data_IF_964733436023
#
_entry.id   IF_964733436023
#
_cell.length_a   1.000
_cell.length_b   1.000
_cell.length_c   1.000
_cell.angle_alpha   90.00
_cell.angle_beta   90.00
_cell.angle_gamma   90.00
#
_symmetry.space_group_name_H-M   'P 1'
#
loop_
_entity.id
_entity.type
_entity.pdbx_description
1 polymer ?
2 non-polymer ?
3 non-polymer ?
4 non-polymer ?
5 water ?
#
# COMPACT_ATOMS: atom_id res chain seq x y z
N UNK A 1 19.58 18.36 33.04
CA UNK A 1 20.99 18.38 32.56
C UNK A 1 20.97 18.37 31.03
N UNK A 2 21.72 19.30 30.44
CA UNK A 2 21.77 19.40 28.99
C UNK A 2 22.25 18.11 28.34
N UNK A 3 23.30 17.52 28.90
CA UNK A 3 23.88 16.31 28.33
C UNK A 3 22.95 15.11 28.40
N UNK A 4 22.15 15.03 29.46
CA UNK A 4 21.20 13.95 29.58
C UNK A 4 20.16 14.08 28.46
N UNK A 5 19.67 15.29 28.23
CA UNK A 5 18.67 15.54 27.19
C UNK A 5 19.22 15.26 25.80
N UNK A 6 20.49 15.58 25.60
CA UNK A 6 21.14 15.35 24.33
C UNK A 6 21.24 13.86 24.04
N UNK A 7 21.55 13.10 25.09
CA UNK A 7 21.68 11.65 24.97
C UNK A 7 20.32 11.01 24.70
N UNK A 8 19.28 11.53 25.34
CA UNK A 8 17.94 10.99 25.10
C UNK A 8 17.58 11.28 23.66
N UNK A 9 17.87 12.49 23.21
CA UNK A 9 17.56 12.90 21.84
C UNK A 9 18.19 11.95 20.84
N UNK A 10 19.46 11.61 21.05
CA UNK A 10 20.13 10.68 20.16
C UNK A 10 19.35 9.37 20.09
N UNK A 11 18.98 8.87 21.27
CA UNK A 11 18.22 7.62 21.37
C UNK A 11 16.86 7.73 20.67
N UNK A 12 16.22 8.89 20.77
CA UNK A 12 14.91 9.11 20.13
C UNK A 12 15.05 9.07 18.60
N UNK A 13 16.10 9.74 18.11
CA UNK A 13 16.37 9.81 16.69
C UNK A 13 16.71 8.39 16.17
N UNK A 14 17.59 7.68 16.86
CA UNK A 14 17.95 6.33 16.46
C UNK A 14 16.73 5.40 16.43
N UNK A 15 15.84 5.57 17.40
CA UNK A 15 14.64 4.73 17.47
C UNK A 15 13.76 5.05 16.27
N UNK A 16 13.69 6.32 15.93
CA UNK A 16 12.89 6.77 14.79
C UNK A 16 13.45 6.22 13.47
N UNK A 17 14.79 6.23 13.34
CA UNK A 17 15.43 5.71 12.12
C UNK A 17 15.08 4.25 11.94
N UNK A 18 15.11 3.50 13.03
CA UNK A 18 14.79 2.09 12.96
C UNK A 18 13.32 1.84 12.66
N UNK A 19 12.44 2.68 13.20
CA UNK A 19 11.02 2.46 12.94
C UNK A 19 10.69 2.80 11.49
N UNK A 20 11.35 3.83 10.95
CA UNK A 20 11.13 4.22 9.56
C UNK A 20 11.62 3.15 8.61
N UNK A 21 12.71 2.47 8.97
CA UNK A 21 13.24 1.40 8.12
C UNK A 21 12.22 0.26 8.11
N UNK A 22 11.61 -0.01 9.27
CA UNK A 22 10.60 -1.06 9.38
C UNK A 22 9.37 -0.71 8.54
N UNK A 23 8.95 0.54 8.63
CA UNK A 23 7.82 1.00 7.85
C UNK A 23 8.12 0.80 6.36
N UNK A 24 9.31 1.17 5.92
CA UNK A 24 9.68 0.97 4.52
C UNK A 24 9.66 -0.52 4.15
N UNK A 25 10.15 -1.39 5.04
CA UNK A 25 10.14 -2.84 4.77
C UNK A 25 8.72 -3.38 4.67
N UNK A 26 7.85 -2.95 5.58
CA UNK A 26 6.46 -3.40 5.55
C UNK A 26 5.76 -2.89 4.28
N UNK A 27 6.01 -1.64 3.90
CA UNK A 27 5.39 -1.13 2.68
C UNK A 27 5.84 -1.95 1.48
N UNK A 28 7.15 -2.19 1.37
CA UNK A 28 7.65 -2.97 0.23
C UNK A 28 7.02 -4.38 0.22
N UNK A 29 6.94 -5.01 1.39
CA UNK A 29 6.33 -6.33 1.51
C UNK A 29 4.89 -6.28 0.98
N UNK A 30 4.12 -5.30 1.47
CA UNK A 30 2.73 -5.11 1.09
C UNK A 30 2.54 -4.82 -0.39
N UNK A 31 3.55 -4.25 -1.03
CA UNK A 31 3.40 -3.97 -2.44
C UNK A 31 3.95 -5.10 -3.31
N UNK A 32 4.26 -6.23 -2.67
CA UNK A 32 4.71 -7.40 -3.41
C UNK A 32 6.19 -7.69 -3.57
N UNK A 33 7.08 -7.02 -2.85
CA UNK A 33 8.49 -7.32 -3.01
C UNK A 33 8.76 -8.71 -2.50
N UNK A 34 9.45 -9.52 -3.31
CA UNK A 34 9.78 -10.88 -2.94
C UNK A 34 11.18 -10.84 -2.35
N UNK A 35 11.48 -11.77 -1.45
CA UNK A 35 12.77 -11.82 -0.81
C UNK A 35 13.91 -11.84 -1.82
N UNK A 36 14.91 -10.99 -1.60
CA UNK A 36 16.06 -10.93 -2.49
C UNK A 36 15.77 -10.48 -3.91
N UNK A 37 14.57 -9.98 -4.15
CA UNK A 37 14.17 -9.52 -5.48
C UNK A 37 13.83 -8.03 -5.45
N UNK A 38 14.14 -7.32 -6.52
CA UNK A 38 13.80 -5.91 -6.55
C UNK A 38 12.29 -5.89 -6.76
N UNK A 39 11.62 -4.79 -6.45
CA UNK A 39 10.18 -4.78 -6.69
C UNK A 39 9.75 -3.61 -7.54
N UNK A 40 8.64 -3.81 -8.24
CA UNK A 40 8.10 -2.84 -9.16
C UNK A 40 6.81 -2.25 -8.67
N UNK A 41 6.59 -0.96 -8.94
CA UNK A 41 5.38 -0.28 -8.49
C UNK A 41 4.92 0.68 -9.58
N UNK A 42 3.62 0.90 -9.66
CA UNK A 42 3.06 1.83 -10.64
C UNK A 42 1.84 2.54 -10.06
N UNK A 43 1.57 3.76 -10.50
CA UNK A 43 0.37 4.47 -10.06
C UNK A 43 -0.61 4.38 -11.24
N UNK A 44 -0.22 3.63 -12.27
CA UNK A 44 -1.04 3.43 -13.48
C UNK A 44 -1.21 4.70 -14.34
N UNK A 45 -0.41 5.71 -14.08
CA UNK A 45 -0.49 6.95 -14.84
C UNK A 45 0.38 6.85 -16.09
N UNK A 46 -0.13 7.33 -17.23
CA UNK A 46 0.63 7.30 -18.47
C UNK A 46 1.27 8.67 -18.71
N UNK A 47 2.54 8.69 -19.10
CA UNK A 47 3.23 9.97 -19.31
C UNK A 47 4.46 9.77 -20.19
N UNK A 48 5.04 10.87 -20.71
CA UNK A 48 6.22 10.82 -21.58
C UNK A 48 7.39 10.21 -20.79
N UNK A 49 8.36 9.63 -21.50
CA UNK A 49 9.50 9.00 -20.84
C UNK A 49 10.28 9.90 -19.85
N UNK A 50 10.53 11.15 -20.22
CA UNK A 50 11.29 12.05 -19.34
C UNK A 50 10.63 12.22 -17.96
N UNK A 51 9.29 12.20 -17.95
CA UNK A 51 8.52 12.35 -16.73
C UNK A 51 8.59 11.11 -15.88
N UNK A 52 8.53 9.95 -16.51
CA UNK A 52 8.61 8.71 -15.74
C UNK A 52 9.97 8.66 -15.07
N UNK A 53 10.99 9.03 -15.83
CA UNK A 53 12.35 9.01 -15.33
C UNK A 53 12.48 9.93 -14.13
N UNK A 54 11.93 11.13 -14.27
CA UNK A 54 12.00 12.12 -13.20
C UNK A 54 11.25 11.64 -11.97
N UNK A 55 10.06 11.08 -12.19
CA UNK A 55 9.24 10.57 -11.09
C UNK A 55 9.96 9.45 -10.32
N UNK A 56 10.35 8.37 -11.00
CA UNK A 56 11.05 7.28 -10.30
C UNK A 56 12.31 7.79 -9.61
N UNK A 57 13.06 8.65 -10.29
CA UNK A 57 14.28 9.20 -9.73
C UNK A 57 14.01 9.91 -8.40
N UNK A 58 12.93 10.68 -8.34
CA UNK A 58 12.56 11.40 -7.13
C UNK A 58 12.29 10.44 -5.97
N UNK A 59 11.80 9.25 -6.29
CA UNK A 59 11.48 8.22 -5.31
C UNK A 59 12.68 7.35 -4.99
N UNK A 60 13.83 7.68 -5.58
CA UNK A 60 15.05 6.93 -5.38
C UNK A 60 14.99 5.52 -5.99
N UNK A 61 14.33 5.43 -7.14
CA UNK A 61 14.24 4.17 -7.88
C UNK A 61 14.63 4.53 -9.32
N UNK A 62 14.22 3.73 -10.29
CA UNK A 62 14.52 4.01 -11.68
C UNK A 62 13.40 3.41 -12.49
N UNK A 63 13.32 3.77 -13.76
CA UNK A 63 12.28 3.20 -14.62
C UNK A 63 12.56 1.71 -14.65
N UNK A 64 11.53 0.90 -14.51
CA UNK A 64 11.66 -0.56 -14.48
C UNK A 64 12.51 -1.13 -15.62
N UNK A 65 13.42 -2.04 -15.26
CA UNK A 65 14.31 -2.68 -16.24
C UNK A 65 14.25 -4.21 -16.11
N UNK A 66 13.72 -4.91 -17.12
CA UNK A 66 13.65 -6.37 -17.07
C UNK A 66 15.07 -6.90 -17.34
N UNK A 67 15.66 -7.62 -16.39
CA UNK A 67 17.01 -8.16 -16.58
C UNK A 67 16.93 -9.63 -17.01
N UNK A 68 15.72 -10.18 -16.94
CA UNK A 68 15.50 -11.57 -17.33
C UNK A 68 14.02 -11.81 -17.49
N UNK A 69 13.66 -13.04 -17.84
CA UNK A 69 12.26 -13.42 -18.05
C UNK A 69 11.38 -13.27 -16.82
N UNK A 70 11.90 -13.59 -15.65
CA UNK A 70 11.11 -13.48 -14.42
C UNK A 70 10.72 -12.02 -14.14
N UNK A 71 11.72 -11.14 -14.19
CA UNK A 71 11.48 -9.73 -13.96
C UNK A 71 10.57 -9.16 -15.04
N UNK A 72 10.74 -9.63 -16.27
CA UNK A 72 9.93 -9.13 -17.37
C UNK A 72 8.46 -9.47 -17.10
N UNK A 73 8.24 -10.69 -16.63
CA UNK A 73 6.89 -11.15 -16.30
C UNK A 73 6.32 -10.32 -15.15
N UNK A 74 7.14 -10.08 -14.13
CA UNK A 74 6.69 -9.29 -12.97
C UNK A 74 6.29 -7.87 -13.39
N UNK A 75 7.11 -7.26 -14.26
CA UNK A 75 6.83 -5.91 -14.74
C UNK A 75 5.54 -5.88 -15.56
N UNK A 76 5.35 -6.93 -16.37
CA UNK A 76 4.15 -7.04 -17.20
C UNK A 76 2.89 -7.11 -16.33
N UNK A 77 2.96 -7.92 -15.28
CA UNK A 77 1.83 -8.10 -14.34
C UNK A 77 1.49 -6.77 -13.66
N UNK A 78 2.51 -6.06 -13.18
CA UNK A 78 2.32 -4.79 -12.50
C UNK A 78 1.75 -3.71 -13.42
N UNK A 79 2.34 -3.58 -14.61
CA UNK A 79 1.91 -2.57 -15.57
C UNK A 79 0.49 -2.71 -16.08
N UNK A 80 0.11 -3.92 -16.49
CA UNK A 80 -1.24 -4.18 -17.00
C UNK A 80 -1.46 -3.60 -18.40
N UNK A 81 -0.65 -2.62 -18.78
CA UNK A 81 -0.75 -1.99 -20.10
C UNK A 81 0.67 -1.68 -20.60
N UNK A 82 0.78 -0.98 -21.72
CA UNK A 82 2.09 -0.68 -22.26
C UNK A 82 2.83 0.26 -21.29
N UNK A 83 4.10 -0.01 -21.05
CA UNK A 83 4.86 0.82 -20.12
C UNK A 83 6.32 0.96 -20.54
N UNK A 84 6.91 2.12 -20.27
CA UNK A 84 8.31 2.35 -20.59
C UNK A 84 9.23 1.50 -19.71
N UNK A 85 10.40 1.17 -20.26
CA UNK A 85 11.41 0.41 -19.54
C UNK A 85 12.62 1.36 -19.47
N UNK A 86 13.49 1.15 -18.50
CA UNK A 86 14.68 1.99 -18.36
C UNK A 86 15.76 1.62 -19.36
N UNK A 87 15.37 1.60 -20.64
CA UNK A 87 16.25 1.22 -21.75
C UNK A 87 16.06 2.18 -22.92
N UNK A 88 17.13 2.71 -23.51
CA UNK A 88 16.98 3.63 -24.66
C UNK A 88 18.23 3.63 -25.55
N UNK A 89 18.07 4.05 -26.81
CA UNK A 89 19.22 4.18 -27.70
C UNK A 89 19.40 5.66 -28.08
N UNK A 90 19.09 6.53 -27.13
CA UNK A 90 19.21 7.99 -27.31
C UNK A 90 20.64 8.45 -27.54
N UNK A 91 21.59 7.84 -26.84
CA UNK A 91 22.98 8.25 -26.94
C UNK A 91 23.65 7.91 -28.27
N UNK A 92 23.41 6.68 -28.73
CA UNK A 92 23.97 6.23 -30.00
C UNK A 92 22.93 5.33 -30.66
N UNK A 93 22.34 5.81 -31.75
CA UNK A 93 21.29 5.08 -32.46
C UNK A 93 21.66 3.63 -32.73
N UNK A 94 20.78 2.73 -32.32
CA UNK A 94 21.03 1.32 -32.54
C UNK A 94 21.64 0.60 -31.36
N UNK A 95 22.27 1.35 -30.45
CA UNK A 95 22.89 0.75 -29.28
C UNK A 95 22.08 1.06 -28.02
N UNK A 96 21.18 0.16 -27.65
CA UNK A 96 20.38 0.36 -26.45
C UNK A 96 21.21 0.17 -25.19
N UNK A 97 21.00 1.06 -24.23
CA UNK A 97 21.73 1.04 -22.96
C UNK A 97 20.71 1.16 -21.85
N UNK A 98 21.06 0.70 -20.64
CA UNK A 98 20.20 0.84 -19.50
C UNK A 98 20.35 2.29 -19.06
N UNK A 99 19.27 2.92 -18.60
CA UNK A 99 19.34 4.31 -18.18
C UNK A 99 20.37 4.45 -17.05
N UNK A 100 20.60 3.36 -16.33
CA UNK A 100 21.57 3.36 -15.25
C UNK A 100 22.99 2.96 -15.69
N UNK A 101 23.17 2.78 -17.00
CA UNK A 101 24.48 2.43 -17.52
C UNK A 101 24.67 1.01 -18.01
N UNK A 102 25.45 0.86 -19.07
CA UNK A 102 25.71 -0.45 -19.63
C UNK A 102 24.88 -0.85 -20.84
N UNK A 103 25.45 -1.70 -21.69
CA UNK A 103 24.77 -2.16 -22.88
C UNK A 103 23.70 -3.19 -22.55
N UNK A 104 22.62 -3.15 -23.32
CA UNK A 104 21.52 -4.08 -23.15
C UNK A 104 22.01 -5.50 -23.36
N UNK A 105 21.67 -6.39 -22.43
CA UNK A 105 22.03 -7.79 -22.59
C UNK A 105 20.72 -8.52 -22.87
N UNK A 106 20.03 -8.95 -21.82
CA UNK A 106 18.75 -9.62 -22.00
C UNK A 106 17.76 -8.74 -22.75
N UNK A 107 17.03 -9.31 -23.70
CA UNK A 107 16.03 -8.57 -24.45
C UNK A 107 14.81 -9.46 -24.74
N UNK A 108 13.68 -8.83 -25.04
CA UNK A 108 12.47 -9.57 -25.34
C UNK A 108 11.68 -8.85 -26.43
N UNK A 109 12.38 -8.51 -27.50
CA UNK A 109 11.79 -7.78 -28.62
C UNK A 109 10.73 -8.53 -29.40
N UNK A 110 9.69 -7.81 -29.81
CA UNK A 110 8.67 -8.39 -30.65
C UNK A 110 9.39 -8.63 -31.97
N UNK A 111 8.86 -9.52 -32.81
CA UNK A 111 9.46 -9.79 -34.11
C UNK A 111 9.49 -8.49 -34.90
N UNK A 112 10.62 -8.23 -35.56
CA UNK A 112 10.82 -7.03 -36.38
C UNK A 112 11.07 -5.74 -35.58
N UNK A 113 11.39 -5.88 -34.30
CA UNK A 113 11.69 -4.71 -33.46
C UNK A 113 13.08 -4.98 -32.88
N UNK A 114 13.83 -3.93 -32.53
CA UNK A 114 13.55 -2.48 -32.61
C UNK A 114 13.72 -2.04 -34.05
N UNK A 115 12.96 -1.04 -34.50
CA UNK A 115 13.07 -0.60 -35.89
C UNK A 115 13.22 0.91 -36.07
N UNK A 116 13.44 1.64 -34.97
CA UNK A 116 13.61 3.10 -35.01
C UNK A 116 12.68 3.61 -36.09
N UNK A 117 11.40 3.27 -35.93
CA UNK A 117 10.38 3.61 -36.91
C UNK A 117 10.09 5.08 -37.20
N UNK A 118 9.90 5.36 -38.49
CA UNK A 118 9.60 6.71 -38.94
C UNK A 118 10.64 7.75 -38.59
N UNK A 119 10.18 8.85 -37.99
CA UNK A 119 11.08 9.93 -37.60
C UNK A 119 12.07 9.45 -36.55
N UNK A 120 11.82 8.27 -36.00
CA UNK A 120 12.73 7.72 -35.00
C UNK A 120 12.08 7.29 -33.71
N UNK A 121 12.64 6.26 -33.09
CA UNK A 121 12.16 5.74 -31.82
C UNK A 121 13.37 5.37 -30.98
N UNK A 122 13.55 6.05 -29.85
CA UNK A 122 14.69 5.79 -28.99
C UNK A 122 14.36 5.21 -27.61
N UNK A 123 13.08 5.12 -27.29
CA UNK A 123 12.65 4.54 -26.03
C UNK A 123 12.07 3.16 -26.25
N UNK A 124 11.72 2.49 -25.15
CA UNK A 124 11.21 1.13 -25.22
C UNK A 124 10.02 0.89 -24.30
N UNK A 125 9.00 0.21 -24.81
CA UNK A 125 7.85 -0.14 -23.99
C UNK A 125 7.66 -1.66 -23.96
N UNK A 126 7.20 -2.18 -22.83
CA UNK A 126 6.89 -3.59 -22.71
C UNK A 126 5.40 -3.53 -23.07
N UNK A 127 4.98 -4.35 -24.02
CA UNK A 127 3.58 -4.34 -24.48
C UNK A 127 2.87 -5.69 -24.36
N UNK A 128 2.17 -6.07 -25.44
CA UNK A 128 1.41 -7.32 -25.53
C UNK A 128 2.24 -8.58 -25.38
N UNK A 129 1.79 -9.47 -24.49
CA UNK A 129 2.48 -10.71 -24.21
C UNK A 129 3.81 -10.46 -23.50
N UNK A 130 4.05 -9.21 -23.12
CA UNK A 130 5.29 -8.90 -22.45
C UNK A 130 6.45 -8.64 -23.40
N UNK A 131 6.19 -8.66 -24.70
CA UNK A 131 7.24 -8.41 -25.69
C UNK A 131 7.57 -6.91 -25.67
N UNK A 132 8.63 -6.51 -26.37
CA UNK A 132 9.05 -5.12 -26.40
C UNK A 132 8.99 -4.46 -27.78
N UNK A 133 8.71 -3.16 -27.76
CA UNK A 133 8.67 -2.37 -29.00
C UNK A 133 9.38 -1.05 -28.74
N UNK A 134 10.26 -0.62 -29.64
CA UNK A 134 10.90 0.68 -29.43
C UNK A 134 9.87 1.71 -29.89
N UNK A 135 9.75 2.81 -29.15
CA UNK A 135 8.74 3.83 -29.44
C UNK A 135 9.30 5.22 -29.15
N UNK A 136 8.60 6.26 -29.58
CA UNK A 136 9.04 7.63 -29.32
C UNK A 136 9.04 7.90 -27.82
N UNK A 137 10.10 8.54 -27.35
CA UNK A 137 10.24 8.90 -25.94
C UNK A 137 9.20 9.95 -25.57
N UNK A 138 8.60 10.59 -26.58
CA UNK A 138 7.58 11.62 -26.38
C UNK A 138 6.18 11.05 -26.19
N UNK A 139 5.99 9.79 -26.55
CA UNK A 139 4.69 9.16 -26.37
C UNK A 139 4.45 8.99 -24.87
N UNK A 140 3.19 8.78 -24.49
CA UNK A 140 2.84 8.60 -23.09
C UNK A 140 2.48 7.16 -22.79
N UNK A 141 3.26 6.53 -21.93
CA UNK A 141 3.00 5.14 -21.55
C UNK A 141 3.07 5.04 -20.02
N UNK A 142 2.60 3.92 -19.48
CA UNK A 142 2.55 3.74 -18.04
C UNK A 142 3.89 3.83 -17.30
N UNK A 143 3.86 4.57 -16.19
CA UNK A 143 5.02 4.78 -15.34
C UNK A 143 5.19 3.63 -14.36
N UNK A 144 6.29 2.92 -14.47
CA UNK A 144 6.55 1.79 -13.58
C UNK A 144 7.98 1.95 -13.10
N UNK A 145 8.16 2.00 -11.78
CA UNK A 145 9.46 2.17 -11.18
C UNK A 145 9.95 0.87 -10.56
N UNK A 146 11.26 0.73 -10.45
CA UNK A 146 11.81 -0.45 -9.81
C UNK A 146 12.66 0.07 -8.64
N UNK A 147 12.72 -0.73 -7.60
CA UNK A 147 13.48 -0.41 -6.41
C UNK A 147 14.38 -1.62 -6.13
N UNK A 148 15.60 -1.41 -5.62
CA UNK A 148 16.59 -2.45 -5.30
C UNK A 148 16.14 -3.67 -4.51
N UNK A 149 16.76 -4.80 -4.78
CA UNK A 149 16.42 -6.03 -4.08
C UNK A 149 16.74 -5.89 -2.60
N UNK B 1 20.27 30.17 24.34
CA UNK B 1 20.31 29.60 22.97
C UNK B 1 20.29 28.07 23.00
N UNK B 2 21.36 27.46 23.52
CA UNK B 2 21.43 26.00 23.58
C UNK B 2 20.19 25.30 24.16
N UNK B 3 19.77 25.68 25.36
CA UNK B 3 18.58 25.08 25.96
C UNK B 3 17.37 25.26 25.05
N UNK B 4 17.29 26.42 24.40
CA UNK B 4 16.19 26.71 23.50
C UNK B 4 16.25 25.83 22.26
N UNK B 5 17.43 25.71 21.66
CA UNK B 5 17.59 24.89 20.47
C UNK B 5 17.23 23.44 20.77
N UNK B 6 17.63 22.98 21.94
CA UNK B 6 17.36 21.60 22.36
C UNK B 6 15.85 21.37 22.50
N UNK B 7 15.17 22.30 23.16
CA UNK B 7 13.73 22.19 23.36
C UNK B 7 13.03 22.18 22.01
N UNK B 8 13.40 23.11 21.13
CA UNK B 8 12.80 23.18 19.81
C UNK B 8 13.03 21.90 19.01
N UNK B 9 14.19 21.27 19.16
CA UNK B 9 14.46 20.03 18.45
C UNK B 9 13.65 18.87 19.01
N UNK B 10 13.41 18.89 20.32
CA UNK B 10 12.62 17.85 20.96
C UNK B 10 11.19 17.95 20.43
N UNK B 11 10.74 19.18 20.17
CA UNK B 11 9.39 19.39 19.64
C UNK B 11 9.33 18.86 18.21
N UNK B 12 10.37 19.12 17.42
CA UNK B 12 10.44 18.64 16.04
C UNK B 12 10.40 17.12 16.01
N UNK B 13 11.11 16.50 16.96
CA UNK B 13 11.13 15.05 17.06
C UNK B 13 9.75 14.48 17.39
N UNK B 14 9.04 15.12 18.32
CA UNK B 14 7.69 14.67 18.70
C UNK B 14 6.78 14.72 17.47
N UNK B 15 6.88 15.81 16.72
CA UNK B 15 6.08 16.01 15.51
C UNK B 15 6.36 14.95 14.46
N UNK B 16 7.63 14.57 14.33
CA UNK B 16 8.05 13.56 13.37
C UNK B 16 7.53 12.19 13.78
N UNK B 17 7.58 11.91 15.08
CA UNK B 17 7.08 10.63 15.61
C UNK B 17 5.59 10.46 15.30
N UNK B 18 4.83 11.54 15.46
CA UNK B 18 3.40 11.48 15.18
C UNK B 18 3.18 11.32 13.68
N UNK B 19 3.96 12.03 12.90
CA UNK B 19 3.84 11.94 11.45
C UNK B 19 4.14 10.50 10.97
N UNK B 20 5.14 9.84 11.57
CA UNK B 20 5.45 8.47 11.18
C UNK B 20 4.28 7.58 11.56
N UNK B 21 3.73 7.77 12.75
CA UNK B 21 2.58 6.97 13.19
C UNK B 21 1.42 7.14 12.20
N UNK B 22 1.24 8.37 11.70
CA UNK B 22 0.18 8.68 10.75
C UNK B 22 0.45 7.85 9.49
N UNK B 23 1.70 7.87 9.02
CA UNK B 23 2.11 7.11 7.84
C UNK B 23 1.74 5.63 7.99
N UNK B 24 2.01 5.07 9.16
CA UNK B 24 1.71 3.66 9.42
C UNK B 24 0.20 3.40 9.34
N UNK B 25 -0.59 4.32 9.89
CA UNK B 25 -2.04 4.18 9.90
C UNK B 25 -2.64 4.26 8.51
N UNK B 26 -2.21 5.26 7.75
CA UNK B 26 -2.73 5.42 6.41
C UNK B 26 -2.37 4.22 5.56
N UNK B 27 -1.15 3.71 5.75
CA UNK B 27 -0.73 2.54 4.99
C UNK B 27 -1.62 1.34 5.30
N UNK B 28 -1.85 1.06 6.58
CA UNK B 28 -2.69 -0.08 6.97
C UNK B 28 -4.11 0.10 6.41
N UNK B 29 -4.63 1.32 6.49
CA UNK B 29 -5.96 1.64 5.97
C UNK B 29 -6.02 1.34 4.46
N UNK B 30 -5.06 1.88 3.72
CA UNK B 30 -5.01 1.68 2.28
C UNK B 30 -4.91 0.20 1.90
N UNK B 31 -4.34 -0.60 2.79
CA UNK B 31 -4.21 -2.01 2.54
C UNK B 31 -5.36 -2.85 3.09
N UNK B 32 -6.45 -2.19 3.46
CA UNK B 32 -7.62 -2.89 3.94
C UNK B 32 -7.81 -3.16 5.41
N UNK B 33 -7.00 -2.55 6.28
CA UNK B 33 -7.18 -2.80 7.71
C UNK B 33 -8.52 -2.24 8.19
N UNK B 34 -9.34 -3.10 8.77
CA UNK B 34 -10.64 -2.68 9.29
C UNK B 34 -10.50 -2.22 10.73
N UNK B 35 -11.38 -1.31 11.14
CA UNK B 35 -11.37 -0.77 12.50
C UNK B 35 -11.46 -1.89 13.54
N UNK B 36 -10.67 -1.76 14.61
CA UNK B 36 -10.66 -2.76 15.66
C UNK B 36 -10.36 -4.18 15.20
N UNK B 37 -9.76 -4.32 14.02
CA UNK B 37 -9.43 -5.65 13.50
C UNK B 37 -7.93 -5.76 13.22
N UNK B 38 -7.38 -6.96 13.37
CA UNK B 38 -5.97 -7.17 13.10
C UNK B 38 -5.72 -6.91 11.63
N UNK B 39 -4.49 -6.53 11.31
CA UNK B 39 -4.09 -6.23 9.95
C UNK B 39 -3.37 -7.43 9.34
N UNK B 40 -3.96 -8.05 8.31
CA UNK B 40 -3.35 -9.20 7.63
C UNK B 40 -2.78 -8.75 6.27
N UNK B 41 -1.55 -9.15 5.97
CA UNK B 41 -0.93 -8.74 4.71
C UNK B 41 0.05 -9.77 4.16
N UNK B 42 0.21 -9.80 2.85
CA UNK B 42 1.12 -10.76 2.24
C UNK B 42 1.80 -10.18 1.01
N UNK B 43 2.97 -10.71 0.68
CA UNK B 43 3.67 -10.25 -0.53
C UNK B 43 3.43 -11.29 -1.63
N UNK B 44 2.69 -12.35 -1.29
CA UNK B 44 2.35 -13.45 -2.20
C UNK B 44 3.52 -14.38 -2.52
N UNK B 45 4.49 -14.45 -1.62
CA UNK B 45 5.64 -15.30 -1.82
C UNK B 45 5.46 -16.57 -0.99
N UNK B 46 5.76 -17.72 -1.59
CA UNK B 46 5.65 -19.00 -0.91
C UNK B 46 7.04 -19.39 -0.41
N UNK B 47 7.12 -19.88 0.83
CA UNK B 47 8.40 -20.26 1.42
C UNK B 47 8.20 -21.19 2.63
N UNK B 48 9.29 -21.79 3.11
CA UNK B 48 9.22 -22.68 4.28
C UNK B 48 8.78 -21.90 5.52
N UNK B 49 8.15 -22.60 6.45
CA UNK B 49 7.66 -21.99 7.68
C UNK B 49 8.73 -21.23 8.44
N UNK B 50 9.94 -21.74 8.45
CA UNK B 50 11.04 -21.09 9.17
C UNK B 50 11.23 -19.65 8.65
N UNK B 51 11.18 -19.51 7.33
CA UNK B 51 11.35 -18.20 6.69
C UNK B 51 10.19 -17.24 6.93
N UNK B 52 8.97 -17.76 6.90
CA UNK B 52 7.80 -16.92 7.13
C UNK B 52 7.91 -16.31 8.53
N UNK B 53 8.28 -17.13 9.52
CA UNK B 53 8.43 -16.63 10.88
C UNK B 53 9.51 -15.58 10.94
N UNK B 54 10.63 -15.84 10.28
CA UNK B 54 11.73 -14.90 10.30
C UNK B 54 11.31 -13.62 9.62
N UNK B 55 10.56 -13.75 8.52
CA UNK B 55 10.10 -12.59 7.77
C UNK B 55 9.13 -11.74 8.60
N UNK B 56 8.03 -12.33 9.05
CA UNK B 56 7.07 -11.58 9.84
C UNK B 56 7.74 -10.96 11.05
N UNK B 57 8.65 -11.70 11.70
CA UNK B 57 9.37 -11.17 12.88
C UNK B 57 10.19 -9.95 12.49
N UNK B 58 10.80 -9.98 11.32
CA UNK B 58 11.62 -8.85 10.89
C UNK B 58 10.74 -7.62 10.69
N UNK B 59 9.47 -7.83 10.39
CA UNK B 59 8.52 -6.74 10.20
C UNK B 59 7.82 -6.42 11.49
N UNK B 60 8.30 -7.02 12.58
CA UNK B 60 7.72 -6.83 13.90
C UNK B 60 6.27 -7.29 13.94
N UNK B 61 5.98 -8.34 13.19
CA UNK B 61 4.65 -8.91 13.18
C UNK B 61 4.81 -10.37 13.55
N UNK B 62 3.81 -11.20 13.24
CA UNK B 62 3.87 -12.63 13.53
C UNK B 62 3.13 -13.35 12.41
N UNK B 63 3.33 -14.66 12.29
CA UNK B 63 2.62 -15.41 11.26
C UNK B 63 1.14 -15.34 11.57
N UNK B 64 0.32 -15.11 10.54
CA UNK B 64 -1.11 -15.01 10.71
C UNK B 64 -1.73 -16.14 11.52
N UNK B 65 -2.62 -15.79 12.44
CA UNK B 65 -3.30 -16.77 13.28
C UNK B 65 -4.78 -16.43 13.36
N UNK B 66 -5.65 -17.33 12.89
CA UNK B 66 -7.10 -17.11 12.93
C UNK B 66 -7.61 -17.54 14.32
N UNK B 67 -8.10 -16.57 15.10
CA UNK B 67 -8.60 -16.82 16.45
C UNK B 67 -10.09 -17.16 16.45
N UNK B 68 -10.75 -16.93 15.32
CA UNK B 68 -12.18 -17.19 15.20
C UNK B 68 -12.55 -17.29 13.73
N UNK B 69 -13.82 -17.58 13.47
CA UNK B 69 -14.31 -17.73 12.09
C UNK B 69 -14.06 -16.51 11.21
N UNK B 70 -14.30 -15.33 11.76
CA UNK B 70 -14.12 -14.10 11.00
C UNK B 70 -12.68 -13.85 10.59
N UNK B 71 -11.75 -14.00 11.53
CA UNK B 71 -10.35 -13.80 11.22
C UNK B 71 -9.87 -14.82 10.17
N UNK B 72 -10.33 -16.07 10.29
CA UNK B 72 -9.94 -17.12 9.36
C UNK B 72 -10.37 -16.71 7.95
N UNK B 73 -11.55 -16.09 7.85
CA UNK B 73 -12.05 -15.64 6.55
C UNK B 73 -11.20 -14.50 6.03
N UNK B 74 -10.83 -13.58 6.91
CA UNK B 74 -10.02 -12.43 6.54
C UNK B 74 -8.68 -12.90 5.98
N UNK B 75 -8.09 -13.90 6.64
CA UNK B 75 -6.80 -14.45 6.22
C UNK B 75 -6.95 -15.14 4.88
N UNK B 76 -8.05 -15.85 4.70
CA UNK B 76 -8.32 -16.58 3.46
C UNK B 76 -8.32 -15.64 2.25
N UNK B 77 -8.98 -14.50 2.37
CA UNK B 77 -9.06 -13.56 1.27
C UNK B 77 -7.74 -12.84 0.98
N UNK B 78 -6.95 -12.58 2.01
CA UNK B 78 -5.67 -11.93 1.81
C UNK B 78 -4.72 -12.91 1.12
N UNK B 79 -4.68 -14.14 1.62
CA UNK B 79 -3.80 -15.16 1.08
C UNK B 79 -4.11 -15.55 -0.36
N UNK B 80 -5.35 -15.95 -0.62
CA UNK B 80 -5.77 -16.38 -1.96
C UNK B 80 -5.33 -17.83 -2.25
N UNK B 81 -4.26 -18.25 -1.61
CA UNK B 81 -3.73 -19.60 -1.80
C UNK B 81 -3.32 -20.24 -0.48
N UNK B 82 -2.73 -21.42 -0.54
CA UNK B 82 -2.31 -22.12 0.67
C UNK B 82 -1.25 -21.28 1.38
N UNK B 83 -1.47 -21.02 2.67
CA UNK B 83 -0.55 -20.21 3.45
C UNK B 83 -0.40 -20.76 4.86
N UNK B 84 0.82 -20.69 5.40
CA UNK B 84 1.05 -21.16 6.77
C UNK B 84 0.34 -20.28 7.79
N UNK B 85 -0.06 -20.90 8.90
CA UNK B 85 -0.70 -20.17 9.98
C UNK B 85 0.30 -20.28 11.15
N UNK B 86 0.20 -19.41 12.15
CA UNK B 86 1.13 -19.47 13.26
C UNK B 86 0.79 -20.56 14.28
N UNK B 87 0.70 -21.79 13.81
CA UNK B 87 0.33 -22.92 14.67
C UNK B 87 1.15 -24.16 14.33
N UNK B 88 1.66 -24.86 15.33
CA UNK B 88 2.44 -26.09 15.09
C UNK B 88 2.29 -27.05 16.28
N UNK B 89 2.57 -28.35 16.07
CA UNK B 89 2.49 -29.33 17.16
C UNK B 89 3.86 -30.00 17.30
N UNK B 90 4.90 -29.19 17.12
CA UNK B 90 6.28 -29.62 17.22
C UNK B 90 6.69 -30.08 18.64
N UNK B 91 5.86 -29.78 19.63
CA UNK B 91 6.15 -30.16 21.02
C UNK B 91 5.48 -31.48 21.39
N UNK B 92 4.16 -31.51 21.34
CA UNK B 92 3.41 -32.71 21.63
C UNK B 92 2.47 -32.96 20.46
N UNK B 93 2.72 -34.07 19.76
CA UNK B 93 1.93 -34.46 18.60
C UNK B 93 0.43 -34.39 18.91
N UNK B 94 -0.30 -33.66 18.08
CA UNK B 94 -1.73 -33.55 18.28
C UNK B 94 -2.07 -32.34 19.11
N UNK B 95 -1.09 -31.83 19.83
CA UNK B 95 -1.29 -30.65 20.66
C UNK B 95 -0.75 -29.44 19.92
N UNK B 96 -1.58 -28.85 19.05
CA UNK B 96 -1.14 -27.67 18.32
C UNK B 96 -1.09 -26.45 19.21
N UNK B 97 -0.08 -25.63 19.00
CA UNK B 97 0.15 -24.43 19.79
C UNK B 97 0.40 -23.21 18.89
N UNK B 98 -0.03 -22.05 19.36
CA UNK B 98 0.19 -20.82 18.61
C UNK B 98 1.65 -20.52 18.77
N UNK B 99 2.28 -19.97 17.73
CA UNK B 99 3.70 -19.65 17.82
C UNK B 99 3.93 -18.57 18.87
N UNK B 100 2.86 -17.88 19.27
CA UNK B 100 2.99 -16.84 20.27
C UNK B 100 2.61 -17.35 21.67
N UNK B 101 2.43 -18.66 21.78
CA UNK B 101 2.09 -19.26 23.06
C UNK B 101 0.63 -19.61 23.23
N UNK B 102 0.36 -20.66 23.99
CA UNK B 102 -1.01 -21.06 24.25
C UNK B 102 -1.51 -22.18 23.37
N UNK B 103 -2.50 -22.90 23.89
CA UNK B 103 -3.12 -24.02 23.20
C UNK B 103 -4.13 -23.54 22.19
N UNK B 104 -4.25 -24.28 21.10
CA UNK B 104 -5.19 -23.94 20.05
C UNK B 104 -6.62 -23.88 20.58
N UNK B 105 -7.33 -22.82 20.20
CA UNK B 105 -8.74 -22.67 20.59
C UNK B 105 -9.54 -22.98 19.32
N UNK B 106 -9.85 -21.95 18.53
CA UNK B 106 -10.59 -22.15 17.29
C UNK B 106 -9.77 -22.96 16.28
N UNK B 107 -10.46 -23.78 15.50
CA UNK B 107 -9.80 -24.59 14.48
C UNK B 107 -10.80 -24.80 13.36
N UNK B 108 -10.32 -25.16 12.18
CA UNK B 108 -11.19 -25.35 11.03
C UNK B 108 -10.58 -26.40 10.12
N UNK B 109 -10.23 -27.55 10.69
CA UNK B 109 -9.61 -28.63 9.95
C UNK B 109 -10.46 -29.19 8.82
N UNK B 110 -9.77 -29.71 7.81
CA UNK B 110 -10.41 -30.33 6.67
C UNK B 110 -10.67 -31.79 7.08
N UNK B 111 -11.54 -32.48 6.34
CA UNK B 111 -11.84 -33.86 6.67
C UNK B 111 -10.56 -34.69 6.64
N UNK B 112 -10.42 -35.58 7.62
CA UNK B 112 -9.25 -36.44 7.76
C UNK B 112 -7.98 -35.72 8.23
N UNK B 113 -8.12 -34.48 8.66
CA UNK B 113 -6.97 -33.69 9.13
C UNK B 113 -7.21 -33.25 10.57
N UNK B 114 -6.13 -33.10 11.37
CA UNK B 114 -4.73 -33.33 11.04
C UNK B 114 -4.39 -34.82 11.02
N UNK B 115 -3.53 -35.24 10.09
CA UNK B 115 -3.16 -36.64 9.97
C UNK B 115 -1.65 -36.89 10.09
N UNK B 116 -0.89 -35.83 10.34
CA UNK B 116 0.56 -35.95 10.49
C UNK B 116 1.08 -36.92 9.44
N UNK B 117 0.52 -36.81 8.23
CA UNK B 117 0.83 -37.68 7.10
C UNK B 117 2.32 -37.96 6.82
N UNK B 118 2.56 -39.11 6.21
CA UNK B 118 3.92 -39.52 5.86
C UNK B 118 4.89 -39.47 7.03
N UNK B 119 6.07 -38.92 6.77
CA UNK B 119 7.09 -38.80 7.79
C UNK B 119 6.77 -37.80 8.89
N UNK B 120 5.61 -37.15 8.80
CA UNK B 120 5.23 -36.18 9.81
C UNK B 120 4.90 -34.79 9.28
N UNK B 121 3.90 -34.18 9.88
CA UNK B 121 3.43 -32.85 9.53
C UNK B 121 3.12 -32.10 10.83
N UNK B 122 3.90 -31.07 11.13
CA UNK B 122 3.69 -30.29 12.35
C UNK B 122 3.31 -28.83 12.13
N UNK B 123 3.24 -28.41 10.87
CA UNK B 123 2.81 -27.05 10.59
C UNK B 123 1.39 -27.11 10.05
N UNK B 124 0.78 -25.94 9.85
CA UNK B 124 -0.59 -25.87 9.40
C UNK B 124 -0.77 -24.84 8.31
N UNK B 125 -1.54 -25.19 7.29
CA UNK B 125 -1.80 -24.26 6.18
C UNK B 125 -3.29 -24.10 6.01
N UNK B 126 -3.71 -22.87 5.71
CA UNK B 126 -5.11 -22.61 5.45
C UNK B 126 -5.18 -22.82 3.94
N UNK B 127 -6.10 -23.68 3.49
CA UNK B 127 -6.20 -23.99 2.07
C UNK B 127 -7.52 -23.56 1.43
N UNK B 128 -8.02 -24.40 0.51
CA UNK B 128 -9.27 -24.12 -0.21
C UNK B 128 -10.47 -24.00 0.72
N UNK B 129 -11.29 -22.98 0.47
CA UNK B 129 -12.48 -22.73 1.26
C UNK B 129 -12.17 -22.36 2.71
N UNK B 130 -10.91 -22.05 2.97
CA UNK B 130 -10.52 -21.67 4.32
C UNK B 130 -10.28 -22.82 5.28
N UNK B 131 -10.37 -24.05 4.79
CA UNK B 131 -10.15 -25.23 5.62
C UNK B 131 -8.66 -25.39 5.94
N UNK B 132 -8.35 -26.14 6.99
CA UNK B 132 -6.96 -26.35 7.41
C UNK B 132 -6.40 -27.73 7.09
N UNK B 133 -5.09 -27.81 6.98
CA UNK B 133 -4.40 -29.07 6.73
C UNK B 133 -3.02 -29.00 7.34
N UNK B 134 -2.64 -30.02 8.13
CA UNK B 134 -1.29 -30.02 8.67
C UNK B 134 -0.37 -30.42 7.54
N UNK B 135 0.82 -29.83 7.50
CA UNK B 135 1.76 -30.09 6.43
C UNK B 135 3.19 -29.97 6.96
N UNK B 136 4.15 -30.49 6.19
CA UNK B 136 5.55 -30.41 6.59
C UNK B 136 5.94 -28.94 6.72
N UNK B 137 6.70 -28.61 7.76
CA UNK B 137 7.14 -27.25 7.98
C UNK B 137 8.18 -26.86 6.91
N UNK B 138 8.73 -27.87 6.22
CA UNK B 138 9.73 -27.64 5.17
C UNK B 138 9.11 -27.27 3.82
N UNK B 139 7.83 -27.58 3.65
CA UNK B 139 7.14 -27.27 2.40
C UNK B 139 7.03 -25.74 2.27
N UNK B 140 6.82 -25.28 1.04
CA UNK B 140 6.70 -23.84 0.77
C UNK B 140 5.25 -23.42 0.58
N UNK B 141 4.82 -22.41 1.32
CA UNK B 141 3.46 -21.90 1.20
C UNK B 141 3.48 -20.39 1.38
N UNK B 142 2.39 -19.72 1.04
CA UNK B 142 2.32 -18.27 1.14
C UNK B 142 2.57 -17.67 2.52
N UNK B 143 3.36 -16.61 2.54
CA UNK B 143 3.71 -15.92 3.78
C UNK B 143 2.66 -14.82 4.05
N UNK B 144 1.99 -14.93 5.18
CA UNK B 144 0.98 -13.94 5.57
C UNK B 144 1.27 -13.56 7.00
N UNK B 145 1.46 -12.26 7.23
CA UNK B 145 1.78 -11.77 8.54
C UNK B 145 0.58 -11.04 9.11
N UNK B 146 0.56 -10.90 10.43
CA UNK B 146 -0.53 -10.20 11.07
C UNK B 146 0.07 -9.14 11.97
N UNK B 147 -0.66 -8.05 12.10
CA UNK B 147 -0.25 -6.96 12.96
C UNK B 147 -1.47 -6.74 13.83
N UNK B 148 -1.26 -6.29 15.07
CA UNK B 148 -2.36 -6.04 16.02
C UNK B 148 -3.45 -5.09 15.54
N UNK B 149 -4.65 -5.27 16.08
CA UNK B 149 -5.80 -4.45 15.72
C UNK B 149 -5.58 -3.01 16.19
N UNK C 1 31.92 19.43 22.04
CA UNK C 1 30.96 18.31 22.00
C UNK C 1 29.53 18.82 21.89
N UNK C 2 28.98 19.29 23.02
CA UNK C 2 27.60 19.80 23.06
C UNK C 2 27.09 20.48 21.80
N UNK C 3 27.69 21.61 21.43
CA UNK C 3 27.27 22.34 20.24
C UNK C 3 27.36 21.47 18.99
N UNK C 4 28.47 20.76 18.83
CA UNK C 4 28.65 19.89 17.68
C UNK C 4 27.56 18.82 17.57
N UNK C 5 27.27 18.12 18.68
CA UNK C 5 26.24 17.09 18.66
C UNK C 5 24.88 17.71 18.34
N UNK C 6 24.65 18.91 18.87
CA UNK C 6 23.39 19.61 18.67
C UNK C 6 23.24 19.97 17.19
N UNK C 7 24.33 20.38 16.56
CA UNK C 7 24.30 20.70 15.15
C UNK C 7 24.10 19.42 14.35
N UNK C 8 24.73 18.33 14.78
CA UNK C 8 24.57 17.08 14.08
C UNK C 8 23.13 16.57 14.13
N UNK C 9 22.52 16.65 15.31
CA UNK C 9 21.16 16.18 15.45
C UNK C 9 20.14 16.96 14.65
N UNK C 10 20.46 18.22 14.37
CA UNK C 10 19.59 19.07 13.57
C UNK C 10 19.63 18.55 12.13
N UNK C 11 20.82 18.13 11.71
CA UNK C 11 20.99 17.59 10.36
C UNK C 11 20.35 16.20 10.30
N UNK C 12 20.42 15.45 11.39
CA UNK C 12 19.82 14.11 11.45
C UNK C 12 18.30 14.23 11.34
N UNK C 13 17.74 15.23 12.01
CA UNK C 13 16.30 15.45 11.99
C UNK C 13 15.86 15.87 10.60
N UNK C 14 16.63 16.75 9.96
CA UNK C 14 16.27 17.18 8.62
C UNK C 14 16.36 16.04 7.62
N UNK C 15 17.31 15.15 7.82
CA UNK C 15 17.46 14.00 6.94
C UNK C 15 16.26 13.05 7.13
N UNK C 16 15.88 12.79 8.38
CA UNK C 16 14.74 11.92 8.64
C UNK C 16 13.45 12.53 8.09
N UNK C 17 13.32 13.86 8.15
CA UNK C 17 12.12 14.48 7.61
C UNK C 17 12.04 14.25 6.10
N UNK C 18 13.18 14.42 5.42
CA UNK C 18 13.24 14.22 3.97
C UNK C 18 12.90 12.78 3.62
N UNK C 19 13.44 11.82 4.37
CA UNK C 19 13.14 10.42 4.10
C UNK C 19 11.65 10.10 4.29
N UNK C 20 11.02 10.65 5.32
CA UNK C 20 9.60 10.38 5.56
C UNK C 20 8.76 11.00 4.45
N UNK C 21 9.17 12.17 3.95
CA UNK C 21 8.45 12.82 2.86
C UNK C 21 8.50 11.87 1.67
N UNK C 22 9.66 11.24 1.48
CA UNK C 22 9.86 10.29 0.39
C UNK C 22 8.98 9.07 0.57
N UNK C 23 8.98 8.52 1.78
CA UNK C 23 8.16 7.35 2.08
C UNK C 23 6.70 7.68 1.76
N UNK C 24 6.26 8.88 2.13
CA UNK C 24 4.88 9.30 1.87
C UNK C 24 4.56 9.38 0.38
N UNK C 25 5.49 9.95 -0.40
CA UNK C 25 5.32 10.06 -1.84
C UNK C 25 5.25 8.70 -2.51
N UNK C 26 6.14 7.80 -2.08
CA UNK C 26 6.16 6.45 -2.65
C UNK C 26 4.87 5.71 -2.30
N UNK C 27 4.34 5.93 -1.09
CA UNK C 27 3.13 5.22 -0.74
C UNK C 27 1.93 5.77 -1.52
N UNK C 28 1.90 7.09 -1.73
CA UNK C 28 0.80 7.69 -2.50
C UNK C 28 0.88 7.19 -3.94
N UNK C 29 2.10 7.10 -4.48
CA UNK C 29 2.32 6.60 -5.84
C UNK C 29 1.79 5.16 -5.95
N UNK C 30 2.17 4.30 -5.01
CA UNK C 30 1.71 2.90 -5.04
C UNK C 30 0.19 2.82 -4.82
N UNK C 31 -0.36 3.81 -4.12
CA UNK C 31 -1.80 3.85 -3.86
C UNK C 31 -2.56 4.31 -5.11
N UNK C 32 -1.83 4.72 -6.15
CA UNK C 32 -2.47 5.18 -7.38
C UNK C 32 -2.60 6.68 -7.56
N UNK C 33 -2.02 7.47 -6.66
CA UNK C 33 -2.07 8.92 -6.76
C UNK C 33 -1.51 9.37 -8.11
N UNK C 34 -2.28 10.17 -8.85
CA UNK C 34 -1.89 10.68 -10.17
C UNK C 34 -1.37 12.11 -10.00
N UNK C 35 -0.37 12.47 -10.80
CA UNK C 35 0.20 13.81 -10.73
C UNK C 35 -0.90 14.87 -10.80
N UNK C 36 -0.79 15.87 -9.93
CA UNK C 36 -1.75 16.95 -9.89
C UNK C 36 -3.19 16.57 -9.57
N UNK C 37 -3.43 15.36 -9.11
CA UNK C 37 -4.78 14.94 -8.78
C UNK C 37 -4.86 14.61 -7.29
N UNK C 38 -5.99 14.93 -6.68
CA UNK C 38 -6.16 14.61 -5.27
C UNK C 38 -6.37 13.11 -5.30
N UNK C 39 -6.07 12.41 -4.22
CA UNK C 39 -6.32 11.00 -4.31
C UNK C 39 -7.26 10.47 -3.24
N UNK C 40 -8.01 9.46 -3.64
CA UNK C 40 -9.03 8.86 -2.79
C UNK C 40 -8.57 7.49 -2.38
N UNK C 41 -8.82 7.14 -1.11
CA UNK C 41 -8.40 5.86 -0.56
C UNK C 41 -9.50 5.28 0.32
N UNK C 42 -9.61 3.95 0.32
CA UNK C 42 -10.61 3.28 1.14
C UNK C 42 -10.05 1.97 1.63
N UNK C 43 -10.58 1.50 2.76
CA UNK C 43 -10.17 0.21 3.31
C UNK C 43 -11.34 -0.75 3.05
N UNK C 44 -12.34 -0.23 2.34
CA UNK C 44 -13.53 -0.99 1.96
C UNK C 44 -14.46 -1.30 3.11
N UNK C 45 -14.26 -0.63 4.25
CA UNK C 45 -15.11 -0.85 5.40
C UNK C 45 -16.35 0.04 5.33
N UNK C 46 -17.49 -0.50 5.75
CA UNK C 46 -18.73 0.26 5.75
C UNK C 46 -19.04 0.63 7.19
N UNK C 47 -19.39 1.89 7.43
CA UNK C 47 -19.65 2.38 8.77
C UNK C 47 -20.51 3.64 8.70
N UNK C 48 -20.98 4.14 9.86
CA UNK C 48 -21.81 5.35 9.93
C UNK C 48 -20.99 6.57 9.52
N UNK C 49 -21.66 7.62 9.05
CA UNK C 49 -20.97 8.83 8.63
C UNK C 49 -20.08 9.40 9.74
N UNK C 50 -20.58 9.43 10.96
CA UNK C 50 -19.77 9.98 12.07
C UNK C 50 -18.44 9.25 12.17
N UNK C 51 -18.46 7.93 11.95
CA UNK C 51 -17.23 7.15 12.03
C UNK C 51 -16.31 7.41 10.86
N UNK C 52 -16.89 7.68 9.69
CA UNK C 52 -16.07 7.96 8.52
C UNK C 52 -15.36 9.28 8.75
N UNK C 53 -16.08 10.26 9.31
CA UNK C 53 -15.46 11.55 9.56
C UNK C 53 -14.32 11.43 10.53
N UNK C 54 -14.53 10.68 11.61
CA UNK C 54 -13.49 10.51 12.62
C UNK C 54 -12.27 9.81 12.03
N UNK C 55 -12.51 8.75 11.25
CA UNK C 55 -11.43 8.00 10.63
C UNK C 55 -10.61 8.85 9.66
N UNK C 56 -11.25 9.55 8.73
CA UNK C 56 -10.48 10.37 7.80
C UNK C 56 -9.77 11.52 8.55
N UNK C 57 -10.39 11.99 9.64
CA UNK C 57 -9.78 13.05 10.43
C UNK C 57 -8.47 12.57 11.05
N UNK C 58 -8.47 11.34 11.58
CA UNK C 58 -7.27 10.78 12.17
C UNK C 58 -6.14 10.70 11.14
N UNK C 59 -6.51 10.33 9.91
CA UNK C 59 -5.54 10.18 8.84
C UNK C 59 -5.17 11.52 8.22
N UNK C 60 -5.68 12.59 8.82
CA UNK C 60 -5.40 13.94 8.32
C UNK C 60 -5.89 14.17 6.90
N UNK C 61 -7.04 13.58 6.60
CA UNK C 61 -7.66 13.74 5.30
C UNK C 61 -9.10 14.14 5.57
N UNK C 62 -9.97 14.03 4.58
CA UNK C 62 -11.36 14.40 4.79
C UNK C 62 -12.24 13.42 4.05
N UNK C 63 -13.53 13.38 4.39
CA UNK C 63 -14.44 12.47 3.70
C UNK C 63 -14.47 12.94 2.25
N UNK C 64 -14.37 11.99 1.34
CA UNK C 64 -14.33 12.28 -0.09
C UNK C 64 -15.42 13.23 -0.60
N UNK C 65 -14.98 14.24 -1.36
CA UNK C 65 -15.87 15.23 -1.93
C UNK C 65 -15.55 15.47 -3.41
N UNK C 66 -16.48 15.10 -4.32
CA UNK C 66 -16.27 15.29 -5.75
C UNK C 66 -16.64 16.74 -6.09
N UNK C 67 -15.71 17.48 -6.70
CA UNK C 67 -15.93 18.88 -7.04
C UNK C 67 -16.35 19.02 -8.51
N UNK C 68 -16.28 17.92 -9.23
CA UNK C 68 -16.65 17.89 -10.63
C UNK C 68 -16.84 16.44 -11.06
N UNK C 69 -17.32 16.25 -12.27
CA UNK C 69 -17.58 14.92 -12.81
C UNK C 69 -16.36 14.00 -12.82
N UNK C 70 -15.17 14.58 -12.99
CA UNK C 70 -13.97 13.75 -13.03
C UNK C 70 -13.71 13.15 -11.64
N UNK C 71 -13.67 14.00 -10.63
CA UNK C 71 -13.46 13.56 -9.27
C UNK C 71 -14.56 12.59 -8.85
N UNK C 72 -15.78 12.87 -9.31
CA UNK C 72 -16.93 12.03 -8.97
C UNK C 72 -16.71 10.62 -9.47
N UNK C 73 -16.20 10.53 -10.70
CA UNK C 73 -15.94 9.21 -11.27
C UNK C 73 -14.77 8.57 -10.55
N UNK C 74 -13.80 9.37 -10.15
CA UNK C 74 -12.63 8.85 -9.43
C UNK C 74 -13.06 8.18 -8.12
N UNK C 75 -13.98 8.84 -7.40
CA UNK C 75 -14.47 8.30 -6.13
C UNK C 75 -15.28 7.03 -6.35
N UNK C 76 -16.09 7.01 -7.40
CA UNK C 76 -16.93 5.86 -7.74
C UNK C 76 -16.03 4.64 -7.97
N UNK C 77 -14.93 4.83 -8.69
CA UNK C 77 -13.99 3.75 -8.99
C UNK C 77 -13.26 3.21 -7.75
N UNK C 78 -12.95 4.10 -6.81
CA UNK C 78 -12.27 3.70 -5.58
C UNK C 78 -13.20 2.93 -4.64
N UNK C 79 -14.41 3.44 -4.47
CA UNK C 79 -15.39 2.83 -3.56
C UNK C 79 -15.98 1.51 -4.03
N UNK C 80 -16.34 1.42 -5.31
CA UNK C 80 -16.92 0.18 -5.86
C UNK C 80 -18.34 -0.11 -5.37
N UNK C 81 -18.76 0.55 -4.29
CA UNK C 81 -20.10 0.38 -3.72
C UNK C 81 -20.62 1.74 -3.23
N UNK C 82 -21.74 1.75 -2.51
CA UNK C 82 -22.26 3.02 -2.01
C UNK C 82 -21.31 3.54 -0.95
N UNK C 83 -20.91 4.81 -1.07
CA UNK C 83 -19.99 5.41 -0.13
C UNK C 83 -20.42 6.81 0.26
N UNK C 84 -20.16 7.19 1.51
CA UNK C 84 -20.51 8.52 2.00
C UNK C 84 -19.61 9.57 1.36
N UNK C 85 -20.19 10.74 1.10
CA UNK C 85 -19.46 11.88 0.57
C UNK C 85 -19.44 12.88 1.71
N UNK C 86 -18.47 13.80 1.68
CA UNK C 86 -18.37 14.80 2.73
C UNK C 86 -19.35 15.93 2.49
N UNK C 87 -20.63 15.57 2.38
CA UNK C 87 -21.70 16.53 2.13
C UNK C 87 -22.91 16.19 3.02
N UNK C 88 -23.53 17.18 3.65
CA UNK C 88 -24.70 16.96 4.50
C UNK C 88 -25.55 18.22 4.63
N UNK C 89 -26.83 18.05 4.99
CA UNK C 89 -27.71 19.18 5.22
C UNK C 89 -28.18 19.08 6.67
N UNK C 90 -27.27 18.66 7.53
CA UNK C 90 -27.51 18.54 8.97
C UNK C 90 -27.81 19.87 9.64
N UNK C 91 -27.10 20.91 9.22
CA UNK C 91 -27.27 22.23 9.81
C UNK C 91 -28.62 22.87 9.50
N UNK C 92 -29.01 22.87 8.24
CA UNK C 92 -30.29 23.43 7.84
C UNK C 92 -30.88 22.48 6.79
N UNK C 93 -31.95 21.79 7.15
CA UNK C 93 -32.62 20.85 6.26
C UNK C 93 -32.83 21.44 4.87
N UNK C 94 -32.42 20.69 3.85
CA UNK C 94 -32.60 21.14 2.48
C UNK C 94 -31.39 21.86 1.91
N UNK C 95 -30.50 22.34 2.78
CA UNK C 95 -29.32 23.06 2.33
C UNK C 95 -28.04 22.24 2.54
N UNK C 96 -27.62 21.53 1.50
CA UNK C 96 -26.40 20.72 1.60
C UNK C 96 -25.14 21.56 1.55
N UNK C 97 -24.21 21.17 2.42
CA UNK C 97 -22.95 21.87 2.58
C UNK C 97 -21.80 20.87 2.63
N UNK C 98 -20.62 21.30 2.23
CA UNK C 98 -19.45 20.45 2.31
C UNK C 98 -19.07 20.38 3.80
N UNK C 99 -18.58 19.22 4.23
CA UNK C 99 -18.15 19.08 5.63
C UNK C 99 -16.93 19.99 5.84
N UNK C 100 -16.31 20.40 4.75
CA UNK C 100 -15.15 21.28 4.80
C UNK C 100 -15.61 22.74 4.74
N UNK C 101 -16.92 22.93 4.62
CA UNK C 101 -17.47 24.27 4.59
C UNK C 101 -17.89 24.81 3.24
N UNK C 102 -19.08 25.43 3.20
CA UNK C 102 -19.56 26.01 1.95
C UNK C 102 -20.72 25.29 1.29
N UNK C 103 -21.45 26.05 0.46
CA UNK C 103 -22.57 25.51 -0.28
C UNK C 103 -22.07 24.70 -1.45
N UNK C 104 -22.81 23.63 -1.76
CA UNK C 104 -22.49 22.71 -2.83
C UNK C 104 -22.35 23.42 -4.17
N UNK C 105 -21.28 23.12 -4.89
CA UNK C 105 -21.06 23.71 -6.21
C UNK C 105 -21.55 22.69 -7.23
N UNK C 106 -20.80 21.60 -7.36
CA UNK C 106 -21.15 20.53 -8.28
C UNK C 106 -22.02 19.52 -7.54
N UNK C 107 -22.88 18.84 -8.29
CA UNK C 107 -23.75 17.83 -7.71
C UNK C 107 -24.17 16.88 -8.82
N UNK C 108 -24.47 15.64 -8.45
CA UNK C 108 -24.89 14.67 -9.43
C UNK C 108 -26.00 13.83 -8.83
N UNK C 109 -27.04 14.53 -8.39
CA UNK C 109 -28.20 13.89 -7.76
C UNK C 109 -29.00 13.00 -8.70
N UNK C 110 -29.45 11.87 -8.17
CA UNK C 110 -30.29 10.95 -8.91
C UNK C 110 -31.63 11.71 -9.00
N UNK C 111 -32.48 11.36 -9.97
CA UNK C 111 -33.77 12.04 -10.14
C UNK C 111 -34.64 12.07 -8.88
N UNK C 112 -35.07 13.28 -8.49
CA UNK C 112 -35.92 13.52 -7.32
C UNK C 112 -35.19 13.38 -5.99
N UNK C 113 -33.86 13.42 -6.04
CA UNK C 113 -33.07 13.37 -4.82
C UNK C 113 -32.46 14.76 -4.79
N UNK C 114 -32.13 15.27 -3.59
CA UNK C 114 -32.27 14.69 -2.26
C UNK C 114 -33.71 14.90 -1.76
N UNK C 115 -34.31 13.86 -1.19
CA UNK C 115 -35.68 13.96 -0.72
C UNK C 115 -35.96 13.84 0.79
N UNK C 116 -34.92 13.68 1.60
CA UNK C 116 -35.06 13.54 3.07
C UNK C 116 -36.14 12.50 3.37
N UNK C 117 -36.03 11.36 2.70
CA UNK C 117 -37.02 10.30 2.82
C UNK C 117 -37.34 9.77 4.21
N UNK C 118 -38.62 9.43 4.40
CA UNK C 118 -39.10 8.88 5.66
C UNK C 118 -38.71 9.65 6.90
N UNK C 119 -38.12 8.93 7.85
CA UNK C 119 -37.70 9.54 9.11
C UNK C 119 -36.64 10.63 8.95
N UNK C 120 -36.10 10.77 7.75
CA UNK C 120 -35.09 11.80 7.54
C UNK C 120 -33.79 11.30 6.96
N UNK C 121 -33.16 12.14 6.14
CA UNK C 121 -31.89 11.82 5.50
C UNK C 121 -31.03 13.08 5.39
N UNK C 122 -29.91 13.11 6.11
CA UNK C 122 -29.05 14.30 6.07
C UNK C 122 -27.65 14.09 5.50
N UNK C 123 -27.31 12.85 5.18
CA UNK C 123 -26.03 12.54 4.58
C UNK C 123 -26.19 12.20 3.10
N UNK C 124 -25.08 11.97 2.42
CA UNK C 124 -25.10 11.71 1.00
C UNK C 124 -24.17 10.58 0.59
N UNK C 125 -24.65 9.72 -0.30
CA UNK C 125 -23.86 8.62 -0.79
C UNK C 125 -23.81 8.61 -2.30
N UNK C 126 -22.66 8.26 -2.84
CA UNK C 126 -22.48 8.15 -4.26
C UNK C 126 -22.81 6.67 -4.46
N UNK C 127 -23.74 6.38 -5.36
CA UNK C 127 -24.13 4.99 -5.59
C UNK C 127 -23.35 4.31 -6.71
N UNK C 128 -23.72 3.06 -7.00
CA UNK C 128 -23.07 2.26 -8.04
C UNK C 128 -23.40 2.72 -9.45
N UNK C 129 -23.60 4.03 -9.60
CA UNK C 129 -23.93 4.62 -10.89
C UNK C 129 -23.19 5.93 -11.03
N UNK C 130 -22.68 6.42 -9.89
CA UNK C 130 -21.98 7.70 -9.90
C UNK C 130 -22.95 8.78 -9.45
N UNK C 131 -24.24 8.47 -9.52
CA UNK C 131 -25.29 9.40 -9.11
C UNK C 131 -25.36 9.47 -7.58
N UNK C 132 -26.01 10.50 -7.04
CA UNK C 132 -26.10 10.67 -5.59
C UNK C 132 -27.49 10.49 -5.02
N UNK C 133 -27.54 10.00 -3.79
CA UNK C 133 -28.78 9.83 -3.06
C UNK C 133 -28.55 10.24 -1.60
N UNK C 134 -29.43 11.08 -1.05
CA UNK C 134 -29.26 11.46 0.34
C UNK C 134 -29.75 10.26 1.13
N UNK C 135 -29.13 9.99 2.26
CA UNK C 135 -29.45 8.81 3.06
C UNK C 135 -29.22 9.11 4.56
N UNK C 136 -29.69 8.19 5.42
CA UNK C 136 -29.51 8.36 6.86
C UNK C 136 -28.03 8.37 7.24
N UNK C 137 -27.61 9.38 7.99
CA UNK C 137 -26.23 9.48 8.43
C UNK C 137 -25.85 8.32 9.35
N UNK C 138 -26.86 7.62 9.88
CA UNK C 138 -26.60 6.49 10.76
C UNK C 138 -26.43 5.17 10.04
N UNK C 139 -26.75 5.14 8.75
CA UNK C 139 -26.61 3.92 7.96
C UNK C 139 -25.12 3.69 7.71
N UNK C 140 -24.73 2.45 7.39
CA UNK C 140 -23.33 2.13 7.14
C UNK C 140 -23.00 2.04 5.66
N UNK C 141 -22.05 2.86 5.23
CA UNK C 141 -21.62 2.87 3.84
C UNK C 141 -20.09 2.94 3.80
N UNK C 142 -19.52 2.64 2.65
CA UNK C 142 -18.06 2.60 2.50
C UNK C 142 -17.33 3.89 2.82
N UNK C 143 -16.28 3.77 3.62
CA UNK C 143 -15.48 4.91 4.03
C UNK C 143 -14.42 5.24 2.98
N UNK C 144 -14.51 6.45 2.42
CA UNK C 144 -13.54 6.88 1.40
C UNK C 144 -12.96 8.21 1.84
N UNK C 145 -11.66 8.24 2.08
CA UNK C 145 -10.99 9.47 2.52
C UNK C 145 -10.27 10.15 1.36
N UNK C 146 -10.14 11.46 1.48
CA UNK C 146 -9.51 12.28 0.44
C UNK C 146 -8.28 13.03 0.95
N UNK C 147 -7.24 13.07 0.12
CA UNK C 147 -6.02 13.76 0.44
C UNK C 147 -5.74 14.70 -0.72
N UNK C 148 -5.10 15.85 -0.45
CA UNK C 148 -4.77 16.90 -1.43
C UNK C 148 -3.96 16.47 -2.65
N UNK C 149 -4.18 17.17 -3.76
CA UNK C 149 -3.47 16.92 -5.01
C UNK C 149 -1.98 17.21 -4.82
#
# INVERSE_FOLDING_TARGET
AIEVKLANMEAEINTLKSKLELTNKLHAFSMGKKSGKKFFVTNHERMPFSKVKALCSELRGTVAIPRNAEENKAIQEVAKTSAFLGITDEVTEGQFMYVTGGRLTYSNWKKDEPNDHGSGEDCVTIVDNGLWNDISCQASHTAVCEFPA
AIEVKLANMEAEINTLKSKLELTNKLHAFSMGKKSGKKFFVTNHERMPFSKVKALCSELRGTVAIPRNAEENKAIQEVAKTSAFLGITDEVTEGQFMYVTGGRLTYSNWKKDEPNDHGSGEDCVTIVDNGLWNDISCQASHTAVCEFPA
AIEVKLANMEAEINTLKSKLELTNKLHAFSMGKKSGKKFFVTNHERMPFSKVKALCSELRGTVAIPRNAEENKAIQEVAKTSAFLGITDEVTEGQFMYVTGGRLTYSNWKKDEPNDHGSGEDCVTIVDNGLWNDISCQASHTAVCEFPA
#
